data_IF_639729304198
#
_entry.id   IF_639729304198
#
_cell.length_a   1.000
_cell.length_b   1.000
_cell.length_c   1.000
_cell.angle_alpha   90.00
_cell.angle_beta   90.00
_cell.angle_gamma   90.00
#
_symmetry.space_group_name_H-M   'P 1'
#
loop_
_entity.id
_entity.type
_entity.pdbx_description
1 polymer ?
#
# COMPACT_ATOMS: atom_id res chain seq x y z
N UNK A 1 -5.86 -3.41 3.87
CA UNK A 1 -4.74 -2.44 4.07
C UNK A 1 -3.42 -3.20 5.05
N UNK A 2 -4.51 -3.60 6.29
CA UNK A 2 -2.82 -3.05 7.06
C UNK A 2 -2.27 -4.57 6.60
N UNK A 3 -2.45 -5.63 6.43
CA UNK A 3 -1.72 -6.82 5.40
C UNK A 3 -0.43 -6.06 4.33
N UNK A 4 -1.22 -5.03 3.21
CA UNK A 4 -0.49 -4.20 2.57
C UNK A 4 0.59 -3.59 3.24
N UNK A 5 0.48 -2.71 4.14
CA UNK A 5 1.28 -1.93 5.09
C UNK A 5 2.78 -3.01 5.46
N UNK A 6 2.11 -4.09 6.20
CA UNK A 6 3.12 -5.19 6.14
C UNK A 6 3.91 -5.81 5.59
N UNK A 7 3.32 -6.18 4.42
CA UNK A 7 3.50 -7.24 3.71
C UNK A 7 4.46 -6.25 2.27
N UNK A 8 4.20 -4.64 2.12
CA UNK A 8 3.87 -3.91 0.85
C UNK A 8 3.66 -4.81 -0.48
N UNK A 9 2.92 -6.04 -0.27
CA UNK A 9 2.51 -5.78 -1.63
C UNK A 9 1.07 -6.26 -1.68
N UNK A 10 0.42 -6.12 -2.75
CA UNK A 10 -0.82 -5.80 -3.24
C UNK A 10 -0.66 -6.88 -4.35
N UNK A 11 -2.13 -8.25 -3.49
CA UNK A 11 -3.07 -9.09 -4.66
C UNK A 11 -3.39 -8.29 -5.45
N UNK A 12 -3.58 -9.06 -6.84
CA UNK A 12 -4.06 -8.92 -8.28
C UNK A 12 -5.60 -8.30 -8.33
N UNK A 13 -6.17 -8.15 -7.36
CA UNK A 13 -7.97 -8.37 -7.12
C UNK A 13 -8.03 -6.79 -7.70
N UNK A 14 -9.53 -6.97 -7.72
CA UNK A 14 -9.94 -5.54 -8.41
C UNK A 14 -10.45 -4.56 -6.90
N UNK A 15 -10.48 -5.25 -5.54
CA UNK A 15 -10.39 -4.44 -4.24
C UNK A 15 -9.37 -3.23 -4.10
N UNK A 16 -7.98 -3.74 -3.95
CA UNK A 16 -6.73 -3.08 -3.94
C UNK A 16 -6.89 -2.10 -5.05
N UNK A 17 -6.91 -2.38 -6.28
CA UNK A 17 -7.47 -1.50 -7.37
C UNK A 17 -7.97 -0.25 -6.97
N UNK A 18 -9.60 -1.05 -6.54
CA UNK A 18 -10.38 0.07 -6.15
C UNK A 18 -9.66 1.62 -4.72
N UNK A 19 -8.37 1.01 -4.03
CA UNK A 19 -7.86 1.27 -2.73
C UNK A 19 -6.74 2.32 -3.36
N UNK A 20 -5.97 1.68 -4.55
CA UNK A 20 -5.19 2.87 -5.94
C UNK A 20 -5.77 3.76 -6.01
N UNK A 21 -6.93 3.87 -6.49
CA UNK A 21 -8.00 5.10 -7.08
C UNK A 21 -8.17 5.76 -6.10
N UNK A 22 -8.65 5.19 -4.77
CA UNK A 22 -8.95 6.18 -3.65
C UNK A 22 -8.05 6.32 -2.96
N UNK A 23 -6.66 6.55 -3.03
CA UNK A 23 -5.37 7.10 -2.89
C UNK A 23 -5.44 6.82 -1.44
N UNK A 24 -5.81 5.41 -1.27
CA UNK A 24 -5.51 4.73 0.01
C UNK A 24 -4.48 3.99 0.28
N UNK A 25 -3.90 3.25 -0.67
CA UNK A 25 -2.91 2.87 -0.67
C UNK A 25 -1.69 3.43 -2.01
N UNK A 26 -0.74 3.66 -1.93
CA UNK A 26 0.00 4.29 -2.51
C UNK A 26 1.21 2.91 -3.54
N UNK A 27 1.69 3.48 -4.61
CA UNK A 27 2.38 2.91 -5.22
C UNK A 27 3.73 3.72 -5.23
N UNK A 28 5.01 3.53 -5.09
CA UNK A 28 6.21 3.78 -4.92
C UNK A 28 6.62 2.91 -6.34
N UNK A 29 7.71 3.62 -6.92
CA UNK A 29 8.56 2.65 -7.85
C UNK A 29 9.45 3.61 -8.22
N UNK A 30 10.56 2.88 -8.50
CA UNK A 30 11.55 3.47 -9.33
C UNK A 30 12.55 2.58 -9.93
N UNK A 31 13.62 2.70 -10.92
CA UNK A 31 14.33 1.85 -11.38
C UNK A 31 15.65 1.59 -11.05
N UNK A 32 16.27 0.66 -10.58
CA UNK A 32 17.38 0.08 -10.16
C UNK A 32 18.69 0.22 -11.27
N UNK A 33 19.21 -0.33 -10.41
CA UNK A 33 21.27 -0.43 -11.42
C UNK A 33 21.11 -1.04 -12.47
N UNK A 34 19.76 -2.07 -12.68
CA UNK A 34 20.03 -2.61 -13.98
C UNK A 34 18.55 -2.96 -14.91
N UNK A 35 18.15 -1.47 -14.49
CA UNK A 35 16.71 -0.73 -15.38
C UNK A 35 15.68 -1.06 -15.17
N UNK A 36 15.59 -1.79 -14.18
CA UNK A 36 14.18 -3.05 -13.78
C UNK A 36 13.54 -2.18 -13.18
N UNK A 37 12.00 -1.94 -13.51
CA UNK A 37 11.37 -1.47 -12.67
C UNK A 37 11.08 -1.90 -11.32
N UNK A 38 11.28 -1.30 -10.00
CA UNK A 38 10.91 -1.77 -9.09
C UNK A 38 9.95 -1.48 -8.70
N UNK A 39 8.69 -1.71 -8.00
CA UNK A 39 7.95 -1.05 -7.56
C UNK A 39 7.03 -2.11 -5.94
N UNK A 40 6.87 -1.11 -4.77
CA UNK A 40 5.94 -1.60 -4.10
C UNK A 40 4.68 -1.14 -3.72
N UNK A 41 4.10 -1.33 -2.57
CA UNK A 41 3.35 -0.22 -2.46
C UNK A 41 2.83 -0.23 -0.56
N UNK A 42 2.06 1.20 -0.60
CA UNK A 42 2.34 1.01 1.56
C UNK A 42 0.69 2.04 0.97
N UNK A 43 0.44 1.97 2.35
CA UNK A 43 -0.84 2.86 2.33
C UNK A 43 -0.65 4.32 2.67
N UNK A 44 -1.40 4.92 2.59
CA UNK A 44 -1.44 6.50 2.55
C UNK A 44 -0.87 6.96 4.06
N UNK A 45 0.31 7.99 4.01
CA UNK A 45 0.36 8.30 5.61
C UNK A 45 -1.13 9.05 6.22
N UNK A 46 -2.28 9.71 5.45
CA UNK A 46 -3.27 10.22 6.45
C UNK A 46 -4.16 8.99 6.60
N UNK A 47 -3.59 7.77 5.99
CA UNK A 47 -5.05 6.65 6.33
C UNK A 47 -4.47 6.19 7.77
N UNK A 48 -2.96 5.98 8.44
CA UNK A 48 -2.18 6.13 9.22
C UNK A 48 -3.03 7.00 10.64
N UNK A 49 -3.00 7.95 10.10
CA UNK A 49 -3.92 8.69 11.07
C UNK A 49 -5.55 8.42 11.89
N UNK A 50 -5.92 7.47 10.74
CA UNK A 50 -7.10 7.33 11.48
C UNK A 50 -7.33 6.41 12.56
N UNK A 51 -8.01 6.03 13.67
CA UNK A 51 -8.05 5.71 14.56
C UNK A 51 -8.54 4.37 14.50
N UNK A 52 -9.37 3.55 13.86
CA UNK A 52 -9.86 2.45 13.60
C UNK A 52 -9.50 1.61 12.76
N UNK A 53 -8.03 2.54 11.56
CA UNK A 53 -6.83 1.82 10.94
C UNK A 53 -5.81 1.17 11.66
N UNK A 54 -5.26 2.34 13.16
CA UNK A 54 -4.16 2.06 13.79
C UNK A 54 -4.98 0.95 14.64
N UNK A 55 -6.16 0.65 15.27
CA UNK A 55 -6.27 -0.21 16.19
C UNK A 55 -6.79 -1.90 15.12
N UNK A 56 -7.02 -1.95 13.90
CA UNK A 56 -6.89 -2.85 13.31
C UNK A 56 -5.72 -3.51 12.57
N UNK A 57 -4.28 -2.57 12.35
CA UNK A 57 -3.22 -3.14 12.47
C UNK A 57 -2.11 -3.46 13.93
N UNK A 58 -2.88 -3.15 14.72
CA UNK A 58 -2.08 -3.66 16.40
C UNK A 58 -3.06 -4.76 16.68
N UNK A 59 -4.33 -4.99 16.33
CA UNK A 59 -5.09 -6.90 16.76
C UNK A 59 -4.67 -7.52 15.93
#
# INVERSE_FOLDING_TARGET
MAKVHQTHQIQNDQEHRKLLFNRCVLQYSYYDDDEELISWYDVHPLILKISEFVEQLNS
#
